data_IF_523580171497
#
_entry.id   IF_523580171497
#
_cell.length_a   1.000
_cell.length_b   1.000
_cell.length_c   1.000
_cell.angle_alpha   90.00
_cell.angle_beta   90.00
_cell.angle_gamma   90.00
#
_symmetry.space_group_name_H-M   'P 1'
#
loop_
_entity.id
_entity.type
_entity.pdbx_description
1 polymer ?
#
# COMPACT_ATOMS: atom_id res chain seq x y z
N UNK A 1 19.99 14.62 5.46
CA UNK A 1 18.91 15.00 4.70
C UNK A 1 17.69 15.65 5.81
N UNK A 2 17.90 14.91 6.65
CA UNK A 2 16.13 15.34 7.41
C UNK A 2 16.49 16.92 7.93
N UNK A 3 18.05 17.30 7.99
CA UNK A 3 17.26 18.93 8.47
C UNK A 3 17.41 19.83 7.06
N UNK A 4 17.74 19.32 6.28
CA UNK A 4 17.60 20.30 4.71
C UNK A 4 15.79 20.04 4.31
N UNK A 5 15.07 18.68 4.87
CA UNK A 5 13.81 18.58 5.11
C UNK A 5 13.15 19.44 5.85
N UNK A 6 13.75 19.27 6.54
CA UNK A 6 12.84 20.39 7.84
C UNK A 6 12.94 21.72 7.68
N UNK A 7 13.98 22.37 7.14
CA UNK A 7 13.98 24.13 6.45
C UNK A 7 13.10 23.78 5.39
N UNK A 8 12.80 22.76 4.23
CA UNK A 8 12.37 22.92 3.08
C UNK A 8 10.80 22.82 3.89
N UNK A 9 10.26 22.10 4.68
CA UNK A 9 9.36 22.06 4.84
C UNK A 9 8.51 23.25 5.94
N UNK A 10 9.47 24.19 6.11
CA UNK A 10 9.23 25.54 6.94
C UNK A 10 9.16 26.55 5.64
N UNK A 11 9.07 25.86 4.45
CA UNK A 11 9.06 27.21 3.05
C UNK A 11 7.23 27.14 2.91
N UNK A 12 6.83 28.50 2.30
CA UNK A 12 5.66 28.41 1.74
C UNK A 12 4.81 27.38 0.82
N UNK A 13 3.63 26.74 0.91
CA UNK A 13 3.64 25.53 0.31
C UNK A 13 3.02 25.99 -1.28
N UNK A 14 3.12 27.11 -1.97
CA UNK A 14 2.82 27.69 -2.89
C UNK A 14 4.97 27.59 -3.45
N UNK A 15 5.39 28.10 -2.36
CA UNK A 15 6.82 27.31 -3.48
C UNK A 15 7.90 26.32 -3.49
N UNK A 16 6.55 25.33 -2.84
CA UNK A 16 6.96 23.97 -2.60
C UNK A 16 5.96 23.32 -3.82
N UNK A 17 4.99 23.87 -3.70
CA UNK A 17 4.55 23.19 -5.13
C UNK A 17 5.00 24.02 -6.57
N UNK A 18 5.23 25.06 -6.27
CA UNK A 18 6.11 25.78 -7.58
C UNK A 18 7.64 24.16 -8.37
N UNK A 19 8.41 24.11 -7.41
CA UNK A 19 9.14 23.58 -7.78
C UNK A 19 8.92 21.82 -7.78
N UNK A 20 7.62 21.24 -7.02
CA UNK A 20 7.37 20.21 -7.36
C UNK A 20 6.86 19.62 -8.55
N UNK A 21 6.00 20.91 -9.02
CA UNK A 21 5.79 21.28 -10.60
C UNK A 21 6.64 21.20 -11.61
N UNK A 22 7.99 22.04 -11.50
CA UNK A 22 9.29 22.02 -12.30
C UNK A 22 10.16 20.46 -11.94
N UNK A 23 10.17 20.11 -11.09
CA UNK A 23 10.76 18.47 -11.27
C UNK A 23 9.62 17.53 -11.85
N UNK A 24 8.56 17.80 -11.55
CA UNK A 24 7.81 16.57 -12.51
C UNK A 24 7.71 17.08 -13.91
N UNK A 25 7.78 18.59 -14.28
CA UNK A 25 8.03 18.71 -15.86
C UNK A 25 9.34 18.07 -16.05
N UNK A 26 10.47 17.69 -15.47
CA UNK A 26 12.20 17.37 -15.74
C UNK A 26 11.50 15.90 -15.76
N UNK A 27 11.41 15.14 -14.74
CA UNK A 27 10.63 14.33 -14.87
C UNK A 27 10.03 13.36 -15.82
N UNK A 28 9.11 14.01 -16.01
CA UNK A 28 8.50 13.88 -17.59
C UNK A 28 9.41 13.74 -18.75
N UNK A 29 10.53 14.53 -18.74
CA UNK A 29 11.58 14.60 -19.90
C UNK A 29 12.33 13.10 -19.33
N UNK A 30 12.84 12.79 -18.26
CA UNK A 30 13.85 11.96 -18.27
C UNK A 30 13.28 10.66 -17.86
N UNK A 31 12.37 10.27 -17.69
CA UNK A 31 11.58 8.99 -17.72
C UNK A 31 10.07 8.92 -18.67
N UNK A 32 10.43 7.47 -19.08
CA UNK A 32 9.09 7.09 -19.91
C UNK A 32 8.21 7.33 -19.04
N UNK A 33 6.56 7.65 -19.29
CA UNK A 33 5.70 8.08 -18.40
C UNK A 33 5.37 6.27 -18.15
N UNK A 34 5.22 6.14 -16.95
CA UNK A 34 4.43 5.41 -15.65
C UNK A 34 3.16 5.25 -16.29
N UNK A 35 2.81 3.70 -15.87
CA UNK A 35 0.84 3.64 -16.33
C UNK A 35 0.13 4.51 -15.64
N UNK A 36 0.06 4.69 -14.24
CA UNK A 36 -0.59 5.46 -14.13
C UNK A 36 -0.73 7.44 -14.06
N UNK A 37 -1.67 8.08 -14.94
CA UNK A 37 -1.32 9.43 -14.74
C UNK A 37 -0.87 10.19 -13.80
N UNK A 38 -1.18 9.61 -12.30
CA UNK A 38 -1.53 10.35 -11.32
C UNK A 38 -0.16 10.17 -10.15
N UNK A 39 0.72 9.48 -11.38
CA UNK A 39 2.29 8.78 -10.31
C UNK A 39 3.19 8.45 -10.77
N UNK A 40 4.61 9.60 -11.13
CA UNK A 40 5.24 10.08 -11.24
C UNK A 40 6.75 9.99 -10.63
N UNK A 41 7.54 9.26 -11.43
CA UNK A 41 9.51 9.26 -11.31
C UNK A 41 10.00 10.75 -11.45
N UNK A 42 10.61 11.26 -10.32
CA UNK A 42 11.03 12.21 -9.80
C UNK A 42 12.70 12.25 -10.02
N UNK A 43 13.75 13.11 -10.23
CA UNK A 43 14.99 12.89 -9.93
C UNK A 43 15.64 12.69 -8.68
N UNK A 44 16.74 12.56 -8.71
CA UNK A 44 17.19 12.43 -7.00
C UNK A 44 16.62 10.80 -6.33
N UNK A 45 15.91 10.28 -6.93
CA UNK A 45 15.38 9.12 -5.92
C UNK A 45 13.59 9.35 -5.20
N UNK A 46 12.99 10.63 -6.18
CA UNK A 46 11.90 11.23 -5.34
C UNK A 46 10.90 10.25 -6.36
N UNK A 47 9.39 10.41 -5.60
CA UNK A 47 8.49 9.78 -6.25
C UNK A 47 7.33 10.62 -5.50
N UNK A 48 6.34 11.34 -6.89
CA UNK A 48 5.79 12.39 -6.72
C UNK A 48 3.85 11.66 -6.87
N UNK A 49 3.52 11.79 -6.45
CA UNK A 49 1.77 11.50 -6.37
C UNK A 49 0.96 12.46 -6.58
N UNK A 50 0.53 12.93 -7.74
CA UNK A 50 -0.75 14.01 -7.68
C UNK A 50 -1.78 13.85 -8.37
N UNK A 51 -2.90 14.64 -8.14
CA UNK A 51 -4.31 14.26 -8.61
C UNK A 51 -4.90 13.12 -7.61
N UNK A 52 -4.72 12.24 -6.78
CA UNK A 52 -5.57 11.87 -5.93
C UNK A 52 -6.05 12.12 -5.32
N UNK A 53 -7.43 11.78 -4.30
CA UNK A 53 -8.57 12.45 -3.63
C UNK A 53 -7.41 13.17 -2.50
N UNK A 54 -7.14 14.18 -1.81
CA UNK A 54 -6.93 14.74 -0.39
C UNK A 54 -6.99 13.76 0.69
N UNK A 55 -8.25 13.00 0.85
CA UNK A 55 -8.12 12.15 2.16
C UNK A 55 -7.35 10.34 1.64
N UNK A 56 -7.86 10.27 0.65
CA UNK A 56 -6.61 8.97 0.25
C UNK A 56 -5.28 9.15 0.24
N UNK A 57 -4.65 10.46 -0.06
CA UNK A 57 -3.59 10.89 0.04
C UNK A 57 -2.90 11.52 1.26
N UNK A 58 -3.61 11.64 2.14
CA UNK A 58 -3.25 11.77 3.89
C UNK A 58 -3.46 10.49 4.10
N UNK A 59 -4.22 9.78 4.20
CA UNK A 59 -4.34 8.26 4.97
C UNK A 59 -2.62 7.72 4.36
N UNK A 60 -2.45 7.24 3.30
CA UNK A 60 -1.43 7.28 2.65
C UNK A 60 0.17 8.11 3.35
N UNK A 61 0.08 9.06 3.52
CA UNK A 61 1.31 9.80 4.17
C UNK A 61 1.03 9.01 5.85
N UNK A 62 0.17 9.23 6.45
CA UNK A 62 -0.02 8.77 7.89
C UNK A 62 0.43 7.02 8.17
N UNK A 63 -0.03 6.31 6.86
CA UNK A 63 0.45 4.86 6.70
C UNK A 63 1.48 4.39 7.02
N UNK A 64 2.22 5.35 6.05
CA UNK A 64 3.97 5.45 5.86
C UNK A 64 4.24 6.08 6.91
N UNK A 65 4.26 6.97 7.65
CA UNK A 65 4.54 7.23 8.90
C UNK A 65 4.48 6.50 10.21
N UNK A 66 3.43 5.09 10.25
CA UNK A 66 3.23 4.73 11.43
C UNK A 66 3.43 3.68 11.09
N UNK A 67 3.55 2.61 9.69
CA UNK A 67 4.56 1.52 9.56
C UNK A 67 6.02 1.66 9.90
N UNK A 68 6.50 2.92 9.49
CA UNK A 68 8.27 3.22 9.53
C UNK A 68 8.38 3.45 10.90
N UNK A 69 7.68 3.86 11.86
CA UNK A 69 7.91 4.14 13.73
C UNK A 69 7.33 2.78 14.47
N UNK A 70 7.00 1.78 13.55
CA UNK A 70 6.54 0.34 14.37
C UNK A 70 7.04 -0.79 13.85
N UNK A 71 7.43 -0.50 12.72
CA UNK A 71 7.81 -2.04 12.04
C UNK A 71 9.41 -1.70 11.04
N UNK A 72 10.02 -2.52 10.68
CA UNK A 72 11.32 -3.03 9.45
C UNK A 72 10.50 -2.97 8.12
N UNK A 73 9.28 -2.58 8.10
CA UNK A 73 8.54 -3.27 6.57
C UNK A 73 9.28 -2.25 5.78
N UNK A 74 10.08 -2.18 4.77
CA UNK A 74 10.31 -1.42 3.71
C UNK A 74 9.50 -0.73 3.01
N UNK A 75 8.87 0.65 3.53
CA UNK A 75 7.96 1.61 3.07
C UNK A 75 8.45 2.93 2.39
N UNK A 76 8.07 3.60 1.75
CA UNK A 76 8.69 4.98 0.81
C UNK A 76 8.99 5.73 2.23
N UNK A 77 9.60 6.72 2.21
CA UNK A 77 9.40 7.63 3.43
C UNK A 77 8.67 8.85 2.95
N UNK A 78 7.45 9.19 3.72
CA UNK A 78 7.02 10.41 3.15
C UNK A 78 7.74 11.63 3.62
N UNK A 79 7.79 12.60 2.67
CA UNK A 79 8.35 13.96 2.69
C UNK A 79 7.60 15.01 2.76
N UNK A 80 6.36 14.83 2.11
CA UNK A 80 6.07 16.36 2.52
C UNK A 80 4.28 15.47 1.78
N UNK A 81 3.52 16.12 2.06
CA UNK A 81 2.07 15.95 1.92
C UNK A 81 1.38 17.65 1.72
N UNK A 82 0.90 18.04 0.32
CA UNK A 82 0.24 19.50 0.32
C UNK A 82 -1.30 19.44 -0.44
N UNK A 83 -1.81 19.61 0.57
CA UNK A 83 -3.58 19.79 -0.10
C UNK A 83 -4.17 20.66 -1.00
N UNK A 84 -4.14 20.63 -2.12
CA UNK A 84 -4.68 21.51 -3.29
C UNK A 84 -6.41 22.05 -3.02
N UNK A 85 -6.87 23.10 -3.42
CA UNK A 85 -8.31 23.51 -3.67
C UNK A 85 -8.65 22.94 -4.61
N UNK A 86 -9.99 22.62 -5.02
CA UNK A 86 -10.77 22.42 -5.97
C UNK A 86 -10.40 22.99 -6.96
N UNK A 87 -10.28 22.39 -8.45
CA UNK A 87 -9.92 23.00 -9.42
C UNK A 87 -11.03 24.13 -9.32
N UNK A 88 -10.38 25.48 -10.09
CA UNK A 88 -11.10 26.65 -9.95
C UNK A 88 -12.75 26.57 -10.99
N UNK A 89 -12.38 25.76 -11.91
CA UNK A 89 -13.13 25.57 -12.99
C UNK A 89 -13.96 24.51 -12.93
N UNK A 90 -14.04 23.48 -12.36
CA UNK A 90 -14.80 22.25 -12.34
C UNK A 90 -15.13 21.70 -10.71
N UNK A 91 -16.24 22.11 -9.92
CA UNK A 91 -16.57 21.29 -8.48
C UNK A 91 -17.04 20.41 -8.83
N UNK A 92 -17.08 19.41 -9.45
CA UNK A 92 -17.38 18.11 -9.36
C UNK A 92 -15.90 17.07 -9.45
N UNK A 93 -14.66 18.46 -9.13
CA UNK A 93 -13.32 17.18 -9.02
C UNK A 93 -12.96 17.87 -7.36
N UNK A 94 -13.10 16.67 -6.81
CA UNK A 94 -12.70 17.14 -5.36
C UNK A 94 -11.22 17.39 -5.27
N UNK A 95 -11.20 17.91 -3.72
CA UNK A 95 -9.76 18.20 -3.33
C UNK A 95 -8.86 17.18 -3.47
N UNK A 96 -7.55 17.90 -4.45
CA UNK A 96 -6.33 16.91 -4.69
C UNK A 96 -5.04 17.27 -3.90
N UNK A 97 -4.60 16.12 -3.77
CA UNK A 97 -2.92 16.49 -2.82
C UNK A 97 -1.96 15.86 -3.59
N UNK A 98 -0.46 16.64 -3.06
CA UNK A 98 0.68 16.17 -3.56
C UNK A 98 1.30 15.48 -2.83
N UNK A 99 1.57 14.25 -2.63
CA UNK A 99 2.55 13.64 -1.85
C UNK A 99 3.94 13.14 -2.49
N UNK A 100 4.66 13.67 -1.77
CA UNK A 100 6.14 13.49 -2.09
C UNK A 100 6.79 12.62 -1.12
N UNK A 101 7.23 11.44 -2.25
CA UNK A 101 7.97 10.73 -1.10
C UNK A 101 9.59 10.01 -1.61
N UNK A 102 10.13 9.08 -0.69
CA UNK A 102 11.34 8.78 -1.46
C UNK A 102 11.02 7.18 -2.28
N UNK A 103 11.79 7.18 -3.27
CA UNK A 103 11.83 6.17 -4.56
C UNK A 103 12.01 4.82 -3.77
N UNK A 104 11.48 3.46 -3.97
CA UNK A 104 11.79 2.47 -3.53
C UNK A 104 12.48 1.61 -4.88
N UNK A 105 13.40 0.73 -4.69
CA UNK A 105 14.46 -0.05 -6.06
C UNK A 105 13.39 -1.23 -6.09
N UNK A 106 13.46 -1.87 -7.20
CA UNK A 106 12.84 -2.89 -7.93
C UNK A 106 11.76 -2.56 -8.34
N UNK A 107 10.83 -4.15 -8.79
CA UNK A 107 9.96 -3.92 -10.36
C UNK A 107 8.93 -4.78 -9.24
N UNK A 108 7.52 -4.51 -9.75
CA UNK A 108 6.15 -5.07 -9.06
C UNK A 108 6.39 -6.88 -9.25
N UNK A 109 5.70 -7.62 -8.06
CA UNK A 109 5.92 -8.39 -8.11
C UNK A 109 5.47 -9.57 -9.39
N UNK A 110 4.11 -8.91 -9.48
CA UNK A 110 3.17 -9.20 -10.78
C UNK A 110 3.94 -9.03 -12.33
N UNK A 111 4.83 -8.53 -12.31
CA UNK A 111 5.45 -8.51 -13.54
C UNK A 111 6.92 -9.21 -13.92
N UNK A 112 6.90 -10.06 -12.57
CA UNK A 112 8.23 -11.29 -12.48
C UNK A 112 8.00 -12.23 -12.04
N UNK A 113 6.81 -12.48 -11.39
CA UNK A 113 6.11 -13.75 -11.41
C UNK A 113 6.87 -14.66 -11.78
N UNK A 114 6.91 -14.87 -13.63
CA UNK A 114 7.31 -15.99 -14.56
C UNK A 114 8.72 -16.22 -14.06
N UNK A 115 9.74 -15.11 -13.59
CA UNK A 115 11.33 -15.03 -13.49
C UNK A 115 11.61 -15.38 -12.15
N UNK A 116 10.48 -15.66 -10.97
CA UNK A 116 10.95 -16.30 -10.10
C UNK A 116 10.93 -17.97 -9.73
N UNK A 117 12.20 -17.87 -9.51
CA UNK A 117 12.59 -19.76 -9.04
C UNK A 117 11.76 -20.12 -7.67
N UNK A 118 11.40 -21.44 -7.27
CA UNK A 118 10.82 -22.03 -6.50
C UNK A 118 11.14 -21.42 -4.84
N UNK A 119 13.13 -21.44 -4.98
CA UNK A 119 13.55 -20.89 -3.82
C UNK A 119 13.25 -19.46 -3.93
N UNK A 120 13.31 -18.68 -4.91
CA UNK A 120 12.74 -17.35 -4.52
C UNK A 120 11.51 -16.98 -4.35
N UNK A 121 10.96 -17.55 -4.32
CA UNK A 121 9.59 -17.15 -4.38
C UNK A 121 9.16 -17.67 -2.56
N UNK A 122 9.70 -18.70 -2.25
CA UNK A 122 9.50 -19.24 -0.69
C UNK A 122 10.03 -18.27 0.26
N UNK A 123 11.86 -17.99 -0.15
CA UNK A 123 12.33 -16.64 0.20
C UNK A 123 11.24 -15.62 0.57
N UNK A 124 10.29 -14.77 -0.93
CA UNK A 124 9.35 -13.68 -0.87
C UNK A 124 8.38 -13.62 -0.11
N UNK A 125 7.98 -15.10 -0.06
CA UNK A 125 7.14 -15.49 0.99
C UNK A 125 7.06 -15.47 2.72
N UNK A 126 8.41 -15.99 2.83
CA UNK A 126 9.00 -15.98 4.05
C UNK A 126 9.07 -14.07 4.36
N UNK A 127 9.40 -13.36 3.76
CA UNK A 127 9.67 -11.97 3.99
C UNK A 127 8.04 -11.44 4.45
N UNK A 128 7.35 -11.72 3.16
CA UNK A 128 6.42 -11.26 3.38
C UNK A 128 5.17 -11.57 4.52
N UNK A 129 5.24 -12.90 5.30
CA UNK A 129 4.93 -13.46 6.72
C UNK A 129 5.25 -12.73 7.66
N UNK A 130 6.91 -12.29 7.80
CA UNK A 130 7.34 -11.37 8.23
C UNK A 130 6.94 -9.79 8.97
N UNK A 131 6.89 -9.61 7.56
CA UNK A 131 6.22 -8.52 6.96
C UNK A 131 4.83 -8.16 7.95
N UNK A 132 4.23 -9.11 7.22
CA UNK A 132 2.68 -8.72 8.07
C UNK A 132 2.12 -9.26 9.71
N UNK A 133 3.57 -10.26 10.14
CA UNK A 133 3.42 -10.24 11.37
C UNK A 133 3.56 -8.95 11.97
N UNK A 134 4.89 -8.17 11.46
CA UNK A 134 5.28 -6.97 12.34
C UNK A 134 4.11 -6.10 12.05
N UNK A 135 3.28 -5.67 10.79
CA UNK A 135 2.17 -4.53 10.53
C UNK A 135 1.14 -4.77 11.82
N UNK A 136 0.61 -6.30 12.38
CA UNK A 136 -0.43 -6.68 13.15
C UNK A 136 0.08 -6.15 14.72
N UNK A 137 1.23 -6.09 14.81
CA UNK A 137 1.61 -5.96 16.27
C UNK A 137 1.70 -4.06 16.11
N UNK A 138 1.20 -3.22 15.16
CA UNK A 138 1.45 -1.90 15.36
C UNK A 138 -0.11 -1.61 15.93
N UNK A 139 -0.18 -1.12 17.18
CA UNK A 139 -1.00 -0.26 18.46
C UNK A 139 -1.93 0.18 17.54
N UNK A 140 -3.44 0.37 17.86
CA UNK A 140 -4.60 1.07 17.34
C UNK A 140 -4.51 1.96 18.78
N UNK A 141 -4.03 3.53 18.45
CA UNK A 141 -4.27 4.66 19.30
C UNK A 141 -4.98 5.24 19.47
N UNK A 142 -5.71 5.22 17.96
CA UNK A 142 -6.76 6.09 17.67
C UNK A 142 -7.82 5.73 18.06
N UNK A 143 -8.83 6.82 17.95
CA UNK A 143 -10.31 6.45 17.83
C UNK A 143 -10.96 5.10 18.76
N UNK A 144 -10.38 5.38 20.53
CA UNK A 144 -10.78 4.40 21.00
C UNK A 144 -12.12 3.38 20.91
N UNK A 145 -13.57 4.57 20.53
CA UNK A 145 -14.83 3.86 20.70
C UNK A 145 -14.77 3.49 19.03
N UNK A 146 -14.14 3.45 17.95
CA UNK A 146 -14.38 3.01 16.66
C UNK A 146 -13.19 1.56 16.58
N UNK A 147 -13.34 0.83 16.67
CA UNK A 147 -12.51 -0.28 16.41
C UNK A 147 -12.33 -0.75 14.75
N UNK A 148 -12.94 -0.43 14.31
CA UNK A 148 -12.66 -0.27 12.71
C UNK A 148 -12.61 1.27 12.26
N UNK A 149 -11.21 1.65 11.55
CA UNK A 149 -11.25 3.09 10.90
C UNK A 149 -9.84 3.00 10.03
N UNK A 150 -9.83 4.22 9.79
CA UNK A 150 -8.43 4.38 8.53
C UNK A 150 -7.42 4.66 9.74
N UNK A 151 -6.14 5.14 9.13
CA UNK A 151 -5.10 5.56 9.85
C UNK A 151 -5.37 6.22 11.31
N UNK A 152 -6.03 7.20 10.65
CA UNK A 152 -6.41 8.56 11.46
C UNK A 152 -7.08 8.16 12.45
N UNK A 153 -8.27 7.29 12.51
CA UNK A 153 -9.24 6.74 13.13
C UNK A 153 -10.48 7.34 12.46
N UNK A 154 -10.42 7.84 11.69
CA UNK A 154 -11.59 8.34 10.62
C UNK A 154 -12.25 7.03 9.66
N UNK A 155 -12.75 7.87 8.92
CA UNK A 155 -13.86 6.86 7.54
C UNK A 155 -13.14 5.56 6.89
N UNK A 156 -12.90 4.44 6.56
CA UNK A 156 -12.19 3.80 5.58
C UNK A 156 -12.51 4.63 4.17
N UNK A 157 -11.30 4.19 3.37
CA UNK A 157 -11.92 4.90 2.38
C UNK A 157 -11.03 3.11 1.29
N UNK A 158 -12.05 2.13 0.94
CA UNK A 158 -11.84 1.51 -0.12
C UNK A 158 -12.52 1.26 -1.20
N UNK A 159 -12.00 1.07 -2.47
CA UNK A 159 -12.69 1.00 -3.42
C UNK A 159 -13.57 -0.49 -3.77
N UNK A 160 -13.40 -0.71 -3.26
CA UNK A 160 -13.91 -2.55 -3.16
C UNK A 160 -15.32 -2.80 -2.33
N UNK A 161 -14.96 -1.58 -1.40
CA UNK A 161 -16.62 -1.51 -0.20
C UNK A 161 -17.72 -1.22 -0.93
N UNK A 162 -16.88 0.86 -1.21
CA UNK A 162 -18.05 1.40 -2.28
C UNK A 162 -17.74 2.60 -3.22
N UNK A 163 -16.68 2.10 -3.93
CA UNK A 163 -16.19 2.85 -5.08
C UNK A 163 -15.73 4.39 -4.75
N UNK A 164 -14.81 3.96 -4.06
CA UNK A 164 -13.79 5.27 -2.98
C UNK A 164 -14.57 6.21 -2.22
N UNK A 165 -15.73 5.86 -1.94
CA UNK A 165 -16.91 6.48 -1.16
C UNK A 165 -16.45 6.80 0.52
N UNK A 166 -16.11 7.40 1.27
CA UNK A 166 -16.17 7.27 2.69
C UNK A 166 -17.07 6.15 3.68
N UNK A 167 -16.76 4.93 3.93
CA UNK A 167 -17.75 4.41 4.85
C UNK A 167 -16.99 3.82 6.59
N UNK A 168 -18.16 3.72 7.37
CA UNK A 168 -17.65 3.76 8.93
C UNK A 168 -17.02 5.34 9.09
N UNK A 169 -16.41 5.59 10.14
CA UNK A 169 -15.68 4.46 11.18
C UNK A 169 -16.67 3.46 11.74
N UNK A 170 -16.60 2.39 12.18
CA UNK A 170 -17.16 1.38 12.80
C UNK A 170 -16.94 0.74 13.90
N UNK A 171 -17.71 0.37 15.47
CA UNK A 171 -17.54 0.74 16.47
C UNK A 171 -17.49 -1.07 16.40
N UNK A 172 -17.77 -1.92 16.09
CA UNK A 172 -16.99 -3.16 15.77
C UNK A 172 -17.22 -4.20 13.97
N UNK A 173 -16.92 -5.28 14.31
CA UNK A 173 -16.95 -6.34 13.13
C UNK A 173 -18.48 -6.77 12.34
N UNK A 174 -19.03 -6.50 13.51
CA UNK A 174 -20.40 -6.87 13.53
C UNK A 174 -20.98 -5.51 12.47
N UNK A 175 -20.92 -4.31 12.95
CA UNK A 175 -21.10 -3.08 11.81
C UNK A 175 -20.37 -2.83 10.71
N UNK A 176 -19.28 -3.86 10.75
CA UNK A 176 -18.57 -3.20 9.47
C UNK A 176 -18.61 -4.53 8.46
N UNK A 177 -19.28 -5.94 8.67
CA UNK A 177 -19.58 -7.16 8.23
C UNK A 177 -21.45 -6.19 7.25
N UNK A 178 -21.75 -5.65 7.36
CA UNK A 178 -23.16 -5.14 7.03
C UNK A 178 -23.19 -4.35 5.73
N UNK A 179 -21.44 -3.87 5.47
CA UNK A 179 -20.82 -3.75 4.05
C UNK A 179 -20.51 -4.59 3.23
N UNK A 180 -20.20 -5.76 3.22
CA UNK A 180 -20.00 -6.93 2.86
C UNK A 180 -20.90 -8.03 2.50
N UNK A 181 -20.76 -8.58 0.99
CA UNK A 181 -21.21 -9.11 0.83
C UNK A 181 -21.65 -10.40 1.64
N UNK A 182 -22.74 -10.92 2.47
CA UNK A 182 -23.18 -12.03 2.75
C UNK A 182 -22.83 -11.36 4.53
N UNK A 183 -23.21 -10.86 5.24
CA UNK A 183 -23.24 -9.89 6.09
C UNK A 183 -23.11 -11.12 7.67
N UNK A 184 -24.05 -11.82 7.25
CA UNK A 184 -24.75 -13.02 7.81
C UNK A 184 -23.73 -14.02 8.29
N UNK A 185 -22.61 -14.38 7.22
CA UNK A 185 -21.48 -15.48 7.42
C UNK A 185 -21.03 -15.43 8.86
N UNK A 186 -20.48 -16.86 9.38
CA UNK A 186 -20.01 -16.89 10.45
C UNK A 186 -18.82 -16.59 10.53
N UNK A 187 -18.42 -17.15 9.70
CA UNK A 187 -16.66 -16.62 9.06
C UNK A 187 -16.26 -15.64 9.02
N UNK A 188 -16.92 -14.62 9.35
CA UNK A 188 -16.77 -12.65 9.61
C UNK A 188 -16.95 -12.96 10.80
N UNK A 189 -16.76 -13.22 11.75
CA UNK A 189 -17.21 -12.96 13.02
C UNK A 189 -15.86 -13.91 14.27
N UNK A 190 -15.80 -12.53 14.53
CA UNK A 190 -14.76 -12.99 16.13
C UNK A 190 -13.49 -12.38 15.89
N UNK A 191 -13.07 -11.97 14.78
CA UNK A 191 -11.65 -11.78 14.24
C UNK A 191 -10.65 -10.41 15.41
N UNK A 192 -9.57 -10.58 15.58
CA UNK A 192 -8.97 -9.58 16.10
C UNK A 192 -8.49 -8.47 15.01
N UNK A 193 -9.04 -7.04 15.62
CA UNK A 193 -8.68 -6.15 14.47
C UNK A 193 -6.95 -6.26 14.95
N UNK A 194 -6.87 -5.96 13.63
CA UNK A 194 -5.16 -5.49 13.15
C UNK A 194 -5.21 -4.37 12.51
N UNK A 195 -4.22 -3.64 12.17
CA UNK A 195 -3.72 -2.55 11.15
C UNK A 195 -3.36 -3.31 10.05
N UNK A 196 -3.67 -3.12 8.97
CA UNK A 196 -3.49 -3.47 7.52
C UNK A 196 -3.43 -2.51 6.62
N UNK A 197 -2.63 -3.28 5.51
CA UNK A 197 -2.63 -2.26 4.27
C UNK A 197 -3.76 -2.09 3.58
N UNK A 198 -4.93 -2.90 3.44
CA UNK A 198 -5.83 -2.83 2.81
C UNK A 198 -5.91 -2.77 0.79
N UNK A 199 -4.91 -3.13 0.46
CA UNK A 199 -4.55 -3.53 -0.76
C UNK A 199 -3.29 -4.02 -0.95
N UNK A 200 -3.01 -5.30 -0.55
CA UNK A 200 -1.90 -5.70 -0.71
C UNK A 200 -1.99 -7.05 -1.82
N UNK A 201 -1.84 -6.62 -2.79
CA UNK A 201 -1.53 -7.38 -4.09
C UNK A 201 0.02 -7.41 -5.02
N UNK A 202 0.23 -8.19 -5.78
CA UNK A 202 1.86 -8.44 -6.14
C UNK A 202 2.05 -7.38 -6.83
N UNK A 203 0.85 -6.20 -7.66
CA UNK A 203 1.53 -5.16 -7.67
C UNK A 203 2.26 -3.71 -7.22
N UNK A 204 2.01 -4.02 -5.62
CA UNK A 204 1.97 -3.53 -4.65
C UNK A 204 3.22 -4.11 -4.15
N UNK A 205 4.06 -5.11 -4.19
CA UNK A 205 5.15 -5.55 -3.77
C UNK A 205 6.30 -5.52 -4.75
N UNK A 206 7.21 -4.43 -4.12
CA UNK A 206 8.38 -4.28 -4.91
C UNK A 206 9.46 -5.60 -4.93
N UNK A 207 10.20 -6.28 -5.74
CA UNK A 207 11.48 -7.05 -5.45
C UNK A 207 12.45 -6.75 -6.67
N UNK A 208 13.36 -6.83 -6.12
CA UNK A 208 14.32 -6.88 -6.80
C UNK A 208 16.08 -7.92 -6.54
N UNK A 209 16.79 -7.91 -7.56
CA UNK A 209 17.76 -9.03 -7.34
C UNK A 209 18.44 -8.28 -6.30
N UNK A 210 18.94 -9.91 -5.61
CA UNK A 210 20.06 -9.56 -4.21
C UNK A 210 21.01 -10.75 -4.29
N UNK A 211 22.05 -10.73 -3.74
CA UNK A 211 23.35 -11.61 -3.75
C UNK A 211 22.76 -12.28 -2.34
N UNK A 212 22.92 -13.53 -2.34
CA UNK A 212 22.20 -14.76 -1.09
C UNK A 212 24.01 -14.83 -0.27
N UNK A 213 23.79 -15.08 1.40
CA UNK A 213 24.77 -15.27 1.89
C UNK A 213 25.87 -15.84 1.26
N UNK A 214 25.11 -17.48 0.46
CA UNK A 214 25.82 -18.33 -0.21
C UNK A 214 26.62 -17.75 -1.48
N UNK A 215 26.42 -16.54 -1.87
CA UNK A 215 27.03 -15.98 -3.21
C UNK A 215 26.16 -16.28 -4.37
N UNK A 216 25.10 -17.05 -4.33
CA UNK A 216 24.39 -17.25 -5.73
C UNK A 216 23.24 -16.05 -5.69
N UNK A 217 22.35 -16.03 -6.59
CA UNK A 217 21.82 -14.65 -7.23
C UNK A 217 20.31 -14.94 -6.81
N UNK A 218 19.42 -13.86 -6.09
CA UNK A 218 17.96 -14.59 -5.79
C UNK A 218 17.23 -12.99 -5.75
N UNK A 219 16.01 -12.77 -5.62
CA UNK A 219 15.38 -11.82 -5.44
C UNK A 219 14.49 -11.48 -3.98
N UNK A 220 14.46 -10.12 -3.74
CA UNK A 220 13.95 -10.16 -1.98
C UNK A 220 13.06 -8.73 -2.73
N UNK A 221 12.35 -9.00 -1.16
CA UNK A 221 10.94 -7.79 -1.33
C UNK A 221 11.72 -6.40 -1.24
N UNK A 222 12.16 -5.23 -1.71
CA UNK A 222 12.44 -4.03 -1.32
C UNK A 222 11.60 -3.07 -1.08
N UNK A 223 10.51 -3.20 -1.23
CA UNK A 223 9.52 -2.20 -0.93
C UNK A 223 8.16 -2.53 -1.13
N UNK A 224 7.06 -2.27 -0.15
CA UNK A 224 5.37 -2.18 -0.14
C UNK A 224 5.07 -1.04 -0.47
N UNK A 225 3.92 -0.61 -1.08
CA UNK A 225 3.58 0.81 -1.67
C UNK A 225 2.46 0.61 -2.23
N UNK A 226 1.73 2.01 -2.42
CA UNK A 226 0.04 2.26 -2.44
C UNK A 226 -1.02 2.10 -1.26
N UNK A 227 -0.15 2.34 0.09
CA UNK A 227 -0.81 2.72 1.42
C UNK A 227 -2.01 3.23 1.36
N UNK A 228 -3.02 3.88 0.74
CA UNK A 228 -4.18 4.62 0.75
C UNK A 228 -5.30 4.17 1.30
N UNK A 229 -5.29 3.16 1.25
CA UNK A 229 -6.20 2.42 1.73
C UNK A 229 -6.24 1.42 3.27
N UNK A 230 -4.48 2.33 3.74
CA UNK A 230 -4.71 1.55 5.17
C UNK A 230 -5.19 1.62 6.38
N UNK A 231 -5.48 0.96 7.34
CA UNK A 231 -6.39 1.09 8.39
C UNK A 231 -6.10 -0.21 9.30
N UNK A 232 -7.16 0.10 10.46
CA UNK A 232 -7.41 -1.00 11.47
C UNK A 232 -8.67 -1.89 10.63
N UNK A 233 -8.61 -3.16 10.50
CA UNK A 233 -9.32 -3.94 10.00
C UNK A 233 -9.74 -5.35 10.56
N UNK A 234 -10.58 -5.95 10.52
CA UNK A 234 -10.57 -7.28 10.73
C UNK A 234 -9.60 -8.24 9.99
N UNK A 235 -8.74 -8.89 11.29
CA UNK A 235 -7.65 -10.01 10.49
C UNK A 235 -7.88 -10.55 9.21
N UNK A 236 -9.20 -11.31 8.68
CA UNK A 236 -9.61 -11.84 7.65
C UNK A 236 -9.56 -10.85 6.65
N UNK A 237 -9.89 -9.53 6.51
CA UNK A 237 -9.47 -9.20 5.88
C UNK A 237 -8.26 -8.43 4.89
N UNK A 238 -7.38 -8.63 5.88
CA UNK A 238 -5.80 -8.88 5.71
C UNK A 238 -5.42 -9.98 4.77
N UNK A 239 -6.98 -11.17 5.07
CA UNK A 239 -6.56 -12.50 3.71
C UNK A 239 -7.03 -12.39 2.67
N UNK A 240 -8.38 -11.73 2.42
CA UNK A 240 -9.16 -11.55 1.45
C UNK A 240 -8.49 -10.73 0.14
N UNK A 241 -6.78 -10.12 0.17
CA UNK A 241 -5.82 -9.53 -0.60
C UNK A 241 -5.48 -9.81 -2.06
N UNK A 242 -6.69 -10.29 -2.59
CA UNK A 242 -6.14 -10.84 -4.28
C UNK A 242 -7.71 -10.56 -4.91
N UNK A 243 -8.07 -9.80 -6.23
CA UNK A 243 -8.59 -10.18 -7.07
C UNK A 243 -7.92 -10.82 -8.12
N UNK A 244 -7.77 -11.46 -8.17
CA UNK A 244 -7.23 -12.35 -8.94
C UNK A 244 -7.35 -14.34 -8.81
N UNK A 245 -8.65 -14.38 -8.80
CA UNK A 245 -9.06 -15.82 -8.46
C UNK A 245 -9.04 -16.33 -6.88
N UNK A 246 -9.38 -15.45 -6.15
CA UNK A 246 -9.96 -16.06 -4.64
C UNK A 246 -8.99 -16.51 -4.16
N UNK A 247 -7.33 -16.56 -4.26
CA UNK A 247 -6.52 -17.41 -3.22
C UNK A 247 -6.03 -16.17 -2.46
N UNK A 248 -6.47 -16.29 -1.11
CA UNK A 248 -5.43 -15.13 -0.24
C UNK A 248 -3.95 -15.14 -0.10
N UNK A 249 -3.33 -14.48 -0.38
CA UNK A 249 -1.72 -13.86 -0.45
C UNK A 249 -1.02 -15.12 0.86
N UNK A 250 -1.71 -14.75 1.83
CA UNK A 250 -1.28 -15.18 3.29
C UNK A 250 -1.86 -17.02 3.04
N UNK A 251 -2.70 -17.24 2.32
CA UNK A 251 -2.82 -18.80 2.23
C UNK A 251 -2.58 -19.28 0.84
N UNK A 252 -1.91 -18.95 -0.19
CA UNK A 252 -0.85 -19.24 -0.76
C UNK A 252 0.65 -19.34 0.17
N UNK A 253 0.83 -18.50 0.88
CA UNK A 253 2.03 -18.48 1.75
C UNK A 253 1.77 -19.73 2.62
N UNK A 254 0.99 -19.88 3.40
CA UNK A 254 0.57 -21.07 3.82
C UNK A 254 0.58 -22.51 3.24
N UNK A 255 -0.08 -22.65 2.20
CA UNK A 255 -0.27 -23.65 0.67
C UNK A 255 1.58 -24.03 0.42
N UNK A 256 2.26 -22.74 0.35
CA UNK A 256 3.50 -22.89 0.09
C UNK A 256 4.69 -23.82 1.14
N UNK A 257 4.27 -23.58 2.40
CA UNK A 257 4.28 -24.09 3.32
C UNK A 257 4.26 -25.59 3.67
N UNK A 258 3.20 -26.06 3.30
CA UNK A 258 2.46 -27.53 3.53
C UNK A 258 2.08 -28.37 2.10
N UNK A 259 2.17 -27.84 1.17
CA UNK A 259 2.23 -28.52 0.23
C UNK A 259 2.35 -28.54 -1.43
N UNK A 260 3.62 -29.27 -2.26
CA UNK A 260 3.94 -29.19 -3.37
C UNK A 260 3.43 -27.86 -4.37
N UNK A 261 4.46 -28.40 -5.00
CA UNK A 261 4.86 -27.14 -5.53
C UNK A 261 4.67 -26.63 -7.17
N UNK A 262 4.15 -27.59 -7.91
CA UNK A 262 3.01 -27.58 -8.70
C UNK A 262 1.28 -26.90 -8.45
N UNK A 263 0.69 -26.67 -7.22
CA UNK A 263 -0.49 -26.69 -7.28
C UNK A 263 -0.63 -25.04 -7.16
N UNK A 264 0.30 -24.48 -6.90
CA UNK A 264 0.21 -22.71 -6.64
C UNK A 264 0.82 -22.53 -7.33
N UNK A 265 1.42 -22.91 -8.76
CA UNK A 265 2.09 -22.43 -9.87
C UNK A 265 0.82 -22.33 -10.64
N UNK A 266 0.05 -23.11 -11.04
CA UNK A 266 -1.50 -23.39 -11.35
C UNK A 266 -2.58 -22.72 -10.98
N UNK A 267 -2.44 -22.33 -10.22
CA UNK A 267 -3.85 -21.59 -9.34
C UNK A 267 -3.20 -20.02 -9.49
N UNK A 268 -1.57 -19.64 -9.97
CA UNK A 268 -2.06 -18.10 -10.33
C UNK A 268 -1.90 -18.20 -12.22
N UNK A 269 -1.42 -19.50 -12.75
CA UNK A 269 -1.44 -19.29 -14.11
C UNK A 269 -2.79 -19.86 -15.14
N UNK A 270 -3.75 -20.23 -14.42
CA UNK A 270 -4.83 -20.16 -15.24
C UNK A 270 -5.93 -19.05 -15.05
N UNK A 271 -5.23 -17.50 -14.85
CA UNK A 271 -6.12 -16.36 -14.38
C UNK A 271 -5.90 -15.15 -15.58
N UNK A 272 -4.71 -16.01 -16.86
CA UNK A 272 -4.40 -14.85 -17.27
C UNK A 272 -5.21 -14.99 -18.85
N UNK A 273 -6.01 -15.95 -19.03
CA UNK A 273 -7.53 -15.78 -19.72
C UNK A 273 -8.56 -15.22 -19.49
#
# INVERSE_FOLDING_TARGET
>A
MRVFLRIWLLLPGRLRLSTYNKLLEFGRRLYRHGRSAEVHRLPFGLYLRHGSGLDSTRNEFNALKLVRQHTSVPVPEPLDLIGLPPYPNDPFKEDHAYLLTTRLPGTPLAYCEDMLSDRDFEHVAAQMKDYLAQLRTIPKTVNPDMAICNVSGECCIDPRLSGWNPVGPFPDEAAFSQLMRFPDDPARRGHKIVFSHGDLNPRNILVDRFVRPDGSRGWRVTGIVDWETAGFYPRVLGLYESDVRGIPVDQAIQQAGENNFQCTRRLLKGAAN
#
